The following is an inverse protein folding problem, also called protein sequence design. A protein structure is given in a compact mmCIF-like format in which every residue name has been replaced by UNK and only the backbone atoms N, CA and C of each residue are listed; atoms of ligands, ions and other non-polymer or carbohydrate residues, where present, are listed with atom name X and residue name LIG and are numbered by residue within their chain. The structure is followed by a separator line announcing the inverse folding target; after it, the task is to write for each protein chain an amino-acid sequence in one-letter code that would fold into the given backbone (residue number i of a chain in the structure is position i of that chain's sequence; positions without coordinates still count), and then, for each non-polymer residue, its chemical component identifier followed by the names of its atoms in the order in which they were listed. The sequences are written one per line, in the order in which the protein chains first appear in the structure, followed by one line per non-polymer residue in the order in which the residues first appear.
data_IF_360986386276
#
_entry.id   IF_360986386276
#
_cell.length_a   1.000
_cell.length_b   1.000
_cell.length_c   1.000
_cell.angle_alpha   90.00
_cell.angle_beta   90.00
_cell.angle_gamma   90.00
#
_symmetry.space_group_name_H-M   'P 1'
#
loop_
_entity.id
_entity.type
_entity.pdbx_description
1 polymer ?
#
# COMPACT_ATOMS: atom_id res chain seq x y z
N UNK A 1 34.74 -2.33 14.00
CA UNK A 1 32.95 -2.12 14.70
C UNK A 1 31.75 -2.28 13.75
N UNK A 2 31.06 -3.20 13.66
CA UNK A 2 29.91 -3.19 13.24
C UNK A 2 29.07 -2.26 13.35
N UNK A 3 28.40 -1.66 12.03
CA UNK A 3 27.70 -0.97 12.36
C UNK A 3 26.11 -0.89 11.06
N UNK A 4 25.61 -2.61 11.56
CA UNK A 4 24.96 -2.71 10.37
C UNK A 4 23.12 -2.07 10.85
N UNK A 5 23.75 -0.80 10.01
CA UNK A 5 21.96 -0.78 9.66
C UNK A 5 21.33 -1.89 9.12
N UNK A 6 20.62 -2.72 9.90
CA UNK A 6 19.41 -3.15 9.43
C UNK A 6 19.45 -3.15 7.93
N UNK A 7 19.67 -4.38 6.94
CA UNK A 7 19.47 -4.57 5.74
C UNK A 7 17.94 -4.06 5.59
N UNK A 8 17.89 -2.80 4.69
CA UNK A 8 16.87 -1.91 5.11
C UNK A 8 16.07 -3.06 3.86
N UNK A 9 14.71 -3.64 4.39
CA UNK A 9 13.43 -3.54 4.15
C UNK A 9 13.50 -3.40 2.54
N UNK A 10 13.61 -3.37 1.16
CA UNK A 10 13.24 -2.87 0.39
C UNK A 10 11.66 -2.67 0.07
N UNK A 11 11.22 -1.54 -0.32
CA UNK A 11 9.68 -0.93 0.00
C UNK A 11 9.57 -1.29 -1.73
N UNK A 12 9.30 -2.63 -2.08
CA UNK A 12 9.48 -2.88 -3.54
C UNK A 12 7.89 -2.13 -4.30
N UNK A 13 6.65 -1.50 -3.21
CA UNK A 13 5.69 -0.54 -4.20
C UNK A 13 5.66 0.89 -3.64
N UNK A 14 7.00 0.97 -3.59
CA UNK A 14 7.02 2.47 -3.46
C UNK A 14 7.13 3.29 -5.26
N UNK A 15 6.35 4.13 -4.90
CA UNK A 15 5.44 5.04 -6.28
C UNK A 15 5.04 4.11 -7.17
N UNK A 16 4.66 3.02 -7.39
CA UNK A 16 4.29 1.98 -8.26
C UNK A 16 2.81 2.17 -8.75
N UNK A 17 2.80 1.67 -10.09
CA UNK A 17 1.29 2.29 -10.58
C UNK A 17 0.33 0.90 -9.67
N UNK A 18 -0.65 1.80 -9.21
CA UNK A 18 -1.52 0.84 -8.93
C UNK A 18 -3.25 0.84 -8.98
N UNK A 19 -3.79 -0.04 -9.04
CA UNK A 19 -5.22 -0.05 -9.58
C UNK A 19 -6.05 -0.97 -8.61
N UNK A 20 -7.57 -0.76 -8.14
CA UNK A 20 -8.19 -1.28 -7.66
C UNK A 20 -9.46 -1.90 -8.40
N UNK A 21 -10.24 -2.45 -7.56
CA UNK A 21 -11.26 -2.92 -8.19
C UNK A 21 -12.71 -1.98 -7.90
N UNK A 22 -12.47 -0.87 -6.68
CA UNK A 22 -13.11 0.37 -6.62
C UNK A 22 -12.64 1.76 -6.29
N UNK A 23 -12.91 2.78 -6.08
CA UNK A 23 -12.29 3.97 -5.60
C UNK A 23 -13.27 4.98 -4.45
N UNK A 24 -13.15 5.58 -3.29
CA UNK A 24 -13.98 6.26 -3.04
C UNK A 24 -13.92 7.49 -3.23
N UNK A 25 -13.77 8.30 -4.17
CA UNK A 25 -13.46 9.02 -4.10
C UNK A 25 -12.12 9.70 -4.47
N UNK A 26 -11.89 11.32 -5.22
CA UNK A 26 -10.23 11.68 -5.35
C UNK A 26 -9.84 12.20 -3.67
N UNK A 27 -8.42 11.80 -3.94
CA UNK A 27 -7.52 11.63 -2.39
C UNK A 27 -8.17 9.95 -2.08
N UNK A 28 -8.82 9.01 -2.76
CA UNK A 28 -8.94 7.88 -2.20
C UNK A 28 -8.21 6.52 -3.00
N UNK A 29 -7.69 6.85 -4.27
CA UNK A 29 -7.19 6.18 -5.28
C UNK A 29 -6.28 4.90 -4.93
N UNK A 30 -6.11 4.29 -5.86
CA UNK A 30 -4.80 3.14 -5.52
C UNK A 30 -3.67 3.73 -5.48
N UNK A 31 -3.12 4.66 -6.36
CA UNK A 31 -1.96 4.97 -5.85
C UNK A 31 -1.70 5.64 -4.61
N UNK A 32 -2.71 5.84 -3.85
CA UNK A 32 -2.53 6.43 -2.68
C UNK A 32 -2.28 5.71 -1.36
N UNK A 33 -2.40 4.12 -2.10
CA UNK A 33 -1.59 3.05 -0.81
C UNK A 33 -0.30 3.40 -1.31
N UNK A 34 0.27 4.10 -2.05
CA UNK A 34 1.90 3.37 -2.42
C UNK A 34 2.86 4.50 -2.73
N UNK A 35 2.08 6.17 -2.17
CA UNK A 35 2.70 7.04 -2.24
C UNK A 35 3.53 7.86 -1.59
N UNK A 36 4.62 6.48 -0.57
CA UNK A 36 4.99 6.97 0.41
C UNK A 36 4.34 8.14 1.44
N UNK A 37 3.15 8.70 1.41
CA UNK A 37 2.94 9.58 2.57
C UNK A 37 1.92 8.75 3.40
N UNK A 38 2.07 8.63 4.75
CA UNK A 38 1.25 8.04 5.84
C UNK A 38 0.47 8.76 6.34
N UNK A 39 -0.44 10.10 5.46
CA UNK A 39 -1.69 9.88 5.59
C UNK A 39 -2.36 10.08 4.68
N UNK A 40 -2.36 9.69 3.78
CA UNK A 40 -2.96 9.54 2.51
C UNK A 40 -2.85 7.71 2.62
N UNK A 41 -4.38 7.08 1.88
CA UNK A 41 -4.33 5.90 1.62
C UNK A 41 -5.45 5.79 0.65
N UNK A 42 -5.42 4.08 0.33
CA UNK A 42 -6.85 3.71 -0.98
C UNK A 42 -7.89 3.47 0.16
N UNK A 43 -9.00 3.98 -0.64
CA UNK A 43 -10.58 3.20 0.11
C UNK A 43 -11.61 2.72 -1.09
N UNK A 44 -11.99 1.73 -1.12
CA UNK A 44 -13.14 1.01 -1.30
C UNK A 44 -14.07 1.84 -1.63
N UNK A 45 -15.03 1.83 -2.54
CA UNK A 45 -16.59 2.29 -2.72
C UNK A 45 -17.49 1.73 -1.40
N UNK A 46 -18.53 2.17 -1.46
CA UNK A 46 -18.54 1.87 0.28
C UNK A 46 -19.57 0.38 0.31
N UNK A 47 -20.08 0.14 -1.20
CA UNK A 47 -20.59 -0.78 -1.59
C UNK A 47 -19.53 -2.06 -2.12
N UNK A 48 -20.49 -3.48 -2.13
CA UNK A 48 -19.50 -4.59 -2.42
C UNK A 48 -18.69 -5.29 -1.46
N UNK A 49 -18.10 -6.48 -1.30
CA UNK A 49 -17.75 -7.09 -0.58
C UNK A 49 -16.29 -7.67 -0.79
N UNK A 50 -15.81 -7.88 -2.08
CA UNK A 50 -15.01 -8.08 -2.30
C UNK A 50 -13.94 -7.10 -3.02
N UNK A 51 -12.98 -6.52 -2.72
CA UNK A 51 -12.24 -5.09 -3.22
C UNK A 51 -10.92 -5.64 -2.76
N UNK A 52 -10.41 -5.38 -3.51
CA UNK A 52 -8.95 -5.48 -3.97
C UNK A 52 -8.29 -4.24 -4.55
N UNK A 53 -6.97 -4.29 -4.04
CA UNK A 53 -5.70 -3.46 -4.59
C UNK A 53 -4.89 -4.02 -5.36
N UNK A 54 -3.98 -3.73 -6.77
CA UNK A 54 -3.38 -4.32 -7.46
C UNK A 54 -2.11 -3.55 -7.38
N UNK A 55 -0.66 -3.88 -7.02
CA UNK A 55 0.10 -3.00 -7.75
C UNK A 55 1.58 -3.75 -8.41
N UNK A 56 1.54 -2.66 -9.86
CA UNK A 56 2.73 -3.07 -10.54
C UNK A 56 4.06 -2.93 -10.03
N UNK A 57 4.82 -3.66 -9.65
CA UNK A 57 6.43 -4.09 -9.17
C UNK A 57 7.22 -3.99 -10.30
N UNK A 58 7.09 -3.66 -11.93
CA UNK A 58 7.50 -3.46 -13.03
C UNK A 58 8.66 -4.74 -13.41
N UNK A 59 9.02 -5.07 -12.40
CA UNK A 59 9.39 -6.99 -12.56
C UNK A 59 9.66 -7.67 -11.76
N UNK A 60 9.48 -9.53 -12.08
CA UNK A 60 9.39 -10.11 -11.20
C UNK A 60 10.37 -9.83 -9.82
N UNK A 61 9.77 -9.88 -9.08
CA UNK A 61 10.31 -9.71 -7.33
C UNK A 61 10.14 -10.81 -6.65
N UNK A 62 10.86 -10.73 -5.87
CA UNK A 62 10.66 -12.03 -4.57
C UNK A 62 10.04 -11.18 -3.70
N UNK A 63 8.96 -11.03 -3.02
CA UNK A 63 7.82 -10.88 -1.93
C UNK A 63 8.12 -11.79 -1.16
N UNK A 64 9.04 -11.04 0.01
CA UNK A 64 9.07 -11.73 1.52
C UNK A 64 8.29 -11.55 2.18
N UNK A 65 7.51 -10.18 2.13
CA UNK A 65 6.37 -9.72 3.49
C UNK A 65 5.54 -8.66 2.45
N UNK A 66 4.23 -8.73 2.61
CA UNK A 66 3.12 -7.83 2.60
C UNK A 66 3.15 -7.15 4.38
N UNK A 67 3.27 -5.69 4.00
CA UNK A 67 2.60 -4.72 5.11
C UNK A 67 1.91 -4.17 4.68
N UNK A 68 0.05 -4.10 5.35
CA UNK A 68 -1.14 -3.23 5.11
C UNK A 68 -0.72 -2.02 6.60
N UNK A 69 -0.57 -1.13 6.14
CA UNK A 69 -0.99 -0.11 7.17
C UNK A 69 -2.62 0.33 6.90
N UNK A 70 -3.52 0.35 8.34
CA UNK A 70 -4.94 0.76 8.11
C UNK A 70 -5.29 2.30 8.93
N UNK A 71 -5.67 3.07 8.45
CA UNK A 71 -6.12 4.91 8.37
C UNK A 71 -6.27 4.67 10.02
N UNK A 72 -6.06 5.35 11.21
CA UNK A 72 -5.93 5.17 12.68
C UNK A 72 -7.60 4.68 12.86
N UNK A 73 -8.51 5.59 12.23
CA UNK A 73 -9.58 4.91 12.58
C UNK A 73 -10.12 3.61 12.43
N UNK A 74 -9.58 3.15 11.70
CA UNK A 74 -9.79 1.42 11.92
C UNK A 74 -8.96 0.69 12.84
N UNK A 75 -7.90 1.38 13.09
CA UNK A 75 -7.19 0.54 14.34
C UNK A 75 -7.67 1.53 15.38
N UNK A 76 -8.59 -0.33 16.07
CA UNK A 76 -8.99 -0.01 17.68
C UNK A 76 -8.13 -1.12 18.23
N UNK A 77 -7.19 -0.05 19.50
CA UNK A 77 -6.42 -0.53 20.24
C UNK A 77 -7.26 -1.97 21.36
#
# INVERSE_FOLDING_TARGET
MLNARADAEVLLSDHRPATASSEAGPGSVAGSAVDGDPWTGWRSERRGRYQWIAVDLGAISTVSRVSLRGSRECARA
#
